data_IF_700309902354
#
_entry.id   IF_700309902354
#
_cell.length_a   1.000
_cell.length_b   1.000
_cell.length_c   1.000
_cell.angle_alpha   90.00
_cell.angle_beta   90.00
_cell.angle_gamma   90.00
#
_symmetry.space_group_name_H-M   'P 1'
#
loop_
_entity.id
_entity.type
_entity.pdbx_description
1 polymer ?
#
# COMPACT_ATOMS: atom_id res chain seq x y z
N UNK A 1 -11.78 23.46 7.71
CA UNK A 1 -11.84 22.94 6.57
C UNK A 1 -10.35 21.42 6.23
N UNK A 2 -10.75 20.71 6.06
CA UNK A 2 -9.99 19.73 5.37
C UNK A 2 -10.14 19.80 4.29
N UNK A 3 -8.69 19.66 3.98
CA UNK A 3 -8.33 20.37 2.11
C UNK A 3 -8.87 18.86 1.86
N UNK A 4 -9.39 18.46 0.62
CA UNK A 4 -9.36 17.55 -0.81
C UNK A 4 -7.87 16.84 -0.21
N UNK A 5 -7.42 15.76 -0.62
CA UNK A 5 -6.06 15.09 -0.50
C UNK A 5 -5.77 15.38 -1.96
N UNK A 6 -4.52 15.47 -2.64
CA UNK A 6 -3.93 15.80 -3.46
C UNK A 6 -2.94 14.78 -3.86
N UNK A 7 -3.68 13.40 -4.05
CA UNK A 7 -2.70 12.32 -4.07
C UNK A 7 -1.84 12.26 -5.80
N UNK A 8 -0.87 11.78 -5.76
CA UNK A 8 -0.02 11.30 -6.64
C UNK A 8 0.36 10.24 -6.71
N UNK A 9 0.34 9.46 -7.79
CA UNK A 9 1.03 8.25 -8.25
C UNK A 9 2.26 8.23 -8.26
N UNK A 10 3.35 7.12 -7.71
CA UNK A 10 4.83 7.15 -7.64
C UNK A 10 5.59 5.93 -8.10
N UNK A 11 4.43 4.72 -7.81
CA UNK A 11 4.96 3.51 -8.20
C UNK A 11 3.47 2.39 -9.00
N UNK A 12 3.92 1.57 -9.66
CA UNK A 12 3.21 0.68 -9.91
C UNK A 12 3.69 -0.77 -9.47
N UNK A 13 3.32 -1.68 -9.09
CA UNK A 13 3.65 -2.70 -8.40
C UNK A 13 2.68 -3.40 -9.41
N UNK A 14 3.68 -4.14 -10.34
CA UNK A 14 2.68 -5.38 -11.21
C UNK A 14 2.81 -5.48 -12.42
N UNK A 15 2.19 -5.64 -13.54
CA UNK A 15 2.39 -5.43 -15.00
C UNK A 15 2.71 -4.21 -15.43
N UNK A 16 3.52 -4.50 -16.66
CA UNK A 16 3.79 -3.38 -17.46
C UNK A 16 2.30 -2.51 -18.31
N UNK A 17 1.30 -3.40 -18.12
CA UNK A 17 0.02 -2.71 -18.70
C UNK A 17 -1.12 -3.26 -17.47
N UNK A 18 -1.15 -2.22 -16.66
CA UNK A 18 -2.24 -2.45 -15.49
C UNK A 18 -3.77 -2.83 -16.02
N UNK A 19 -4.12 -1.92 -17.31
CA UNK A 19 -5.65 -2.24 -17.38
C UNK A 19 -5.77 -3.40 -18.16
N UNK A 20 -5.18 -4.21 -19.01
CA UNK A 20 -4.80 -5.91 -19.45
C UNK A 20 -4.32 -7.07 -18.44
N UNK A 21 -3.91 -6.50 -17.01
CA UNK A 21 -3.53 -7.49 -16.32
C UNK A 21 -3.64 -7.23 -15.17
N UNK A 22 -4.00 -6.08 -14.84
CA UNK A 22 -4.63 -5.62 -13.69
C UNK A 22 -3.23 -4.92 -12.57
N UNK A 23 -3.23 -4.49 -12.08
CA UNK A 23 -2.36 -3.23 -11.44
C UNK A 23 -2.19 -2.93 -10.23
N UNK A 24 -1.46 -2.56 -8.95
CA UNK A 24 -1.47 -1.86 -8.06
C UNK A 24 -0.82 -0.66 -7.94
N UNK A 25 -1.31 0.54 -7.84
CA UNK A 25 -0.60 1.79 -7.78
C UNK A 25 -0.44 2.62 -6.40
N UNK A 26 0.38 2.70 -6.06
CA UNK A 26 0.94 3.81 -4.53
C UNK A 26 1.32 5.12 -4.82
N UNK A 27 0.12 5.74 -4.49
CA UNK A 27 0.04 7.10 -4.19
C UNK A 27 0.07 7.59 -2.94
N UNK A 28 1.15 8.95 -2.81
CA UNK A 28 1.05 9.57 -1.75
C UNK A 28 0.68 11.16 -1.85
N UNK A 29 -0.14 12.14 -0.83
CA UNK A 29 -0.31 13.02 -1.18
C UNK A 29 0.92 13.91 -1.01
N UNK A 30 0.31 14.41 -2.15
CA UNK A 30 1.99 15.64 -2.04
C UNK A 30 2.18 16.94 -1.00
N UNK A 31 0.85 16.88 -0.38
CA UNK A 31 1.44 17.37 1.04
C UNK A 31 1.66 17.02 2.30
N UNK A 32 1.65 15.63 2.42
CA UNK A 32 2.18 14.60 3.10
C UNK A 32 1.04 15.12 4.73
N UNK A 33 0.01 15.38 4.27
CA UNK A 33 -1.44 15.61 4.94
C UNK A 33 -1.83 14.20 5.48
N UNK A 34 -2.10 13.58 4.14
CA UNK A 34 -2.93 12.21 4.23
C UNK A 34 -1.55 10.98 4.10
N UNK A 35 -2.57 9.83 4.81
CA UNK A 35 -1.23 8.72 4.48
C UNK A 35 -1.28 7.98 3.39
N UNK A 36 -0.45 7.21 2.65
CA UNK A 36 -0.16 6.79 1.40
C UNK A 36 -1.23 5.99 1.20
N UNK A 37 -1.80 5.49 -0.23
CA UNK A 37 -2.61 4.55 -0.66
C UNK A 37 -1.88 3.30 -1.47
N UNK A 38 -2.75 2.53 -1.35
CA UNK A 38 -2.48 1.18 -2.83
C UNK A 38 -3.92 1.14 -2.96
N UNK A 39 -3.81 1.94 -5.13
CA UNK A 39 -4.95 1.62 -5.38
C UNK A 39 -4.78 0.24 -6.42
N UNK A 40 -5.78 -0.64 -6.27
CA UNK A 40 -5.71 -1.99 -6.87
C UNK A 40 -6.52 -1.70 -7.74
N UNK A 41 -6.68 -1.92 -9.14
CA UNK A 41 -7.60 -2.09 -10.20
C UNK A 41 -7.40 -3.72 -10.83
N UNK A 42 -9.17 -4.41 -10.39
CA UNK A 42 -9.22 -5.15 -10.98
C UNK A 42 -9.98 -5.26 -12.36
N UNK A 43 -9.37 -5.76 -13.39
CA UNK A 43 -10.20 -6.00 -14.90
C UNK A 43 -11.13 -6.20 -14.96
N UNK A 44 -11.47 -7.79 -14.08
CA UNK A 44 -12.65 -8.61 -14.32
C UNK A 44 -13.89 -7.93 -14.00
N UNK A 45 -13.73 -7.40 -13.16
CA UNK A 45 -14.76 -6.69 -12.64
C UNK A 45 -14.75 -5.17 -12.81
N UNK A 46 -13.75 -4.55 -13.03
CA UNK A 46 -13.40 -2.86 -13.70
C UNK A 46 -14.33 -2.22 -11.86
N UNK A 47 -13.10 -2.48 -11.06
CA UNK A 47 -13.39 -1.94 -9.74
C UNK A 47 -12.08 -1.44 -9.42
N UNK A 48 -11.91 -0.66 -8.43
CA UNK A 48 -11.17 -0.20 -8.18
C UNK A 48 -10.90 -0.17 -6.29
N UNK A 49 -10.48 -0.67 -5.74
CA UNK A 49 -9.84 -0.51 -4.30
C UNK A 49 -9.26 0.22 -3.99
N UNK A 50 -9.18 1.09 -2.87
CA UNK A 50 -8.72 1.83 -2.15
C UNK A 50 -8.23 1.37 -0.84
N UNK A 51 -6.77 1.18 -0.25
CA UNK A 51 -6.70 0.82 0.56
C UNK A 51 -5.50 1.39 1.66
N UNK A 52 -5.55 2.09 2.62
CA UNK A 52 -4.48 3.48 3.52
C UNK A 52 -3.46 2.10 3.69
N UNK A 53 -2.39 2.77 3.46
CA UNK A 53 -1.26 2.08 3.65
C UNK A 53 -0.61 2.89 5.67
N UNK A 54 -1.06 2.45 6.11
CA UNK A 54 -1.02 2.72 7.32
C UNK A 54 0.51 2.25 7.75
N UNK A 55 1.10 3.44 8.78
CA UNK A 55 2.60 2.48 9.07
C UNK A 55 2.37 1.95 10.22
N UNK A 56 2.59 0.77 10.04
CA UNK A 56 2.76 0.00 11.38
C UNK A 56 3.95 0.15 12.08
N UNK A 57 4.30 -0.23 14.06
CA UNK A 57 4.87 -0.57 14.37
C UNK A 57 5.22 -1.69 14.80
N UNK A 58 6.32 -2.23 15.16
CA UNK A 58 6.54 -3.87 15.92
C UNK A 58 5.97 -4.11 17.31
N UNK A 59 5.31 -5.03 17.63
CA UNK A 59 5.44 -5.23 18.76
C UNK A 59 5.94 -6.69 19.79
N UNK A 60 6.67 -5.42 20.55
CA UNK A 60 7.93 -6.49 21.02
C UNK A 60 7.76 -7.58 22.22
N UNK A 61 8.16 -8.61 22.41
CA UNK A 61 7.91 -9.25 23.53
C UNK A 61 8.96 -9.27 24.70
N UNK A 62 8.60 -9.77 25.82
CA UNK A 62 9.90 -9.03 26.89
C UNK A 62 11.52 -9.34 27.00
N UNK A 63 11.43 -10.76 25.88
CA UNK A 63 12.40 -11.04 25.39
C UNK A 63 12.98 -10.45 24.07
N UNK A 64 12.73 -9.84 23.81
CA UNK A 64 12.72 -8.78 22.22
C UNK A 64 12.94 -9.30 20.64
N UNK A 65 11.78 -10.12 21.27
CA UNK A 65 11.71 -10.99 20.11
C UNK A 65 9.91 -10.24 19.29
N UNK A 66 9.59 -9.98 18.06
CA UNK A 66 8.58 -9.34 17.62
C UNK A 66 8.00 -10.39 17.77
N UNK A 67 6.55 -10.37 17.84
CA UNK A 67 5.49 -10.71 18.33
C UNK A 67 4.19 -10.51 17.40
N UNK A 68 4.53 -9.34 16.69
CA UNK A 68 3.53 -8.73 15.91
C UNK A 68 3.62 -7.29 15.38
N UNK A 69 2.57 -6.59 15.10
CA UNK A 69 2.77 -5.47 14.59
C UNK A 69 1.53 -4.72 14.85
N UNK A 70 1.22 -3.31 14.93
CA UNK A 70 0.18 -2.54 15.03
C UNK A 70 0.63 -1.07 14.41
N UNK A 71 -0.62 -0.63 14.19
CA UNK A 71 -0.70 0.81 13.58
C UNK A 71 -1.19 1.70 14.94
N UNK A 72 -1.74 1.70 15.54
CA UNK A 72 -2.06 2.36 16.49
C UNK A 72 -1.43 2.96 17.06
N UNK A 73 -0.74 3.87 16.88
CA UNK A 73 0.17 4.53 18.06
C UNK A 73 0.00 5.12 19.68
N UNK A 74 -1.49 4.69 19.77
CA UNK A 74 -1.56 5.10 21.37
C UNK A 74 -2.06 4.15 21.98
N UNK A 75 -2.05 3.21 21.28
CA UNK A 75 -2.63 1.63 22.01
C UNK A 75 -1.05 0.34 20.98
N UNK A 76 0.16 0.91 21.45
CA UNK A 76 1.09 0.16 21.08
C UNK A 76 1.09 -1.09 21.19
N UNK A 77 0.61 -2.15 22.03
CA UNK A 77 0.20 -3.19 22.16
C UNK A 77 -0.93 -3.81 21.63
N UNK A 78 -1.64 -3.43 20.92
CA UNK A 78 -3.04 -3.85 20.45
C UNK A 78 -2.50 -4.23 18.98
N UNK A 79 -2.43 -5.65 18.83
CA UNK A 79 -2.16 -5.88 16.88
C UNK A 79 -2.99 -5.18 16.18
N UNK A 80 -2.76 -5.48 14.76
CA UNK A 80 -3.29 -5.37 13.62
C UNK A 80 -4.10 -6.71 14.06
N UNK A 81 -5.55 -6.48 13.03
CA UNK A 81 -6.09 -7.90 12.58
C UNK A 81 -5.14 -9.05 12.03
N UNK A 82 -4.29 -8.89 11.13
CA UNK A 82 -3.85 -9.15 10.18
C UNK A 82 -2.40 -9.81 10.88
N UNK A 83 -2.24 -8.86 12.03
CA UNK A 83 -0.52 -9.73 12.55
C UNK A 83 -0.43 -11.13 12.90
N UNK A 84 -1.71 -12.00 13.61
CA UNK A 84 -1.45 -13.17 13.83
C UNK A 84 -1.20 -13.89 12.36
N UNK A 85 -1.25 -13.54 11.58
CA UNK A 85 -1.03 -14.41 10.16
C UNK A 85 0.16 -13.88 9.17
N UNK A 86 0.72 -12.97 9.92
CA UNK A 86 1.80 -12.67 8.90
C UNK A 86 3.12 -13.79 8.47
N UNK A 87 3.09 -14.81 9.61
CA UNK A 87 4.24 -15.91 9.37
C UNK A 87 3.84 -17.09 8.49
N UNK A 88 2.02 -17.15 8.31
CA UNK A 88 1.64 -17.58 6.94
C UNK A 88 2.02 -17.07 6.00
N UNK A 89 1.38 -15.30 5.94
CA UNK A 89 1.60 -14.71 4.69
C UNK A 89 3.38 -14.27 4.10
N UNK A 90 4.11 -14.49 5.23
CA UNK A 90 5.59 -14.62 4.96
C UNK A 90 5.96 -16.26 4.40
N UNK A 91 5.39 -16.72 4.73
CA UNK A 91 5.18 -17.81 3.46
C UNK A 91 4.54 -18.32 2.74
N UNK A 92 3.38 -17.71 2.33
CA UNK A 92 2.60 -17.39 1.21
C UNK A 92 3.66 -16.86 -0.25
N UNK A 93 4.28 -15.70 0.06
CA UNK A 93 5.02 -14.84 -0.47
C UNK A 93 6.68 -15.40 -0.44
N UNK A 94 6.80 -16.56 0.01
CA UNK A 94 8.26 -16.62 0.34
C UNK A 94 9.39 -16.40 0.96
N UNK A 95 8.93 -15.27 1.22
CA UNK A 95 9.64 -14.34 2.19
C UNK A 95 10.18 -14.70 3.63
N UNK A 96 11.06 -14.42 4.15
CA UNK A 96 11.57 -13.98 5.45
C UNK A 96 10.38 -13.42 6.26
N UNK A 97 10.36 -13.65 7.65
CA UNK A 97 9.10 -13.32 8.34
C UNK A 97 10.10 -12.26 8.78
N UNK A 98 11.16 -11.94 9.57
CA UNK A 98 11.68 -10.68 9.95
C UNK A 98 12.02 -9.71 8.61
N UNK A 99 12.51 -9.95 7.21
CA UNK A 99 12.56 -8.99 6.33
C UNK A 99 10.98 -8.44 5.88
N UNK A 100 9.69 -9.12 5.97
CA UNK A 100 8.74 -9.08 5.38
C UNK A 100 7.73 -8.23 7.11
N UNK A 101 7.97 -8.11 8.04
CA UNK A 101 8.06 -7.45 9.24
C UNK A 101 8.62 -5.83 8.90
N UNK A 102 10.04 -6.20 8.62
CA UNK A 102 11.30 -5.09 8.53
C UNK A 102 10.04 -3.95 7.36
N UNK A 103 9.85 -4.63 6.23
CA UNK A 103 9.15 -3.65 4.98
C UNK A 103 8.30 -3.40 5.41
N UNK A 104 7.70 -3.72 5.94
CA UNK A 104 6.28 -3.37 6.16
C UNK A 104 5.77 -2.19 7.48
N UNK A 105 7.06 -2.25 8.38
CA UNK A 105 6.85 -0.93 9.11
C UNK A 105 8.16 -0.08 8.35
N UNK A 106 8.78 -0.41 7.30
CA UNK A 106 9.17 0.62 6.68
C UNK A 106 8.72 2.32 6.31
N UNK A 107 9.40 3.28 6.01
CA UNK A 107 9.10 4.39 6.16
C UNK A 107 9.51 4.60 4.55
N UNK A 108 9.63 3.52 3.34
CA UNK A 108 9.72 3.64 2.29
C UNK A 108 8.16 3.18 2.00
N UNK A 109 7.21 3.93 1.79
CA UNK A 109 5.78 3.07 1.24
C UNK A 109 5.67 2.38 0.04
N UNK A 110 6.97 1.81 -1.02
CA UNK A 110 7.00 1.74 -1.94
C UNK A 110 6.81 0.20 -1.33
N UNK A 111 8.49 -0.11 -0.57
CA UNK A 111 8.41 -1.28 0.18
C UNK A 111 6.96 -2.07 1.34
N UNK A 112 6.31 -0.80 2.00
CA UNK A 112 5.35 -1.02 2.43
C UNK A 112 4.21 -1.55 1.81
N UNK A 113 4.21 -0.56 0.71
CA UNK A 113 2.60 -1.37 -0.51
C UNK A 113 3.40 -2.58 -1.15
N UNK A 114 4.41 -3.23 -1.79
CA UNK A 114 4.06 -4.41 -1.14
C UNK A 114 4.39 -5.61 -0.50
N UNK A 115 4.13 -4.88 1.08
CA UNK A 115 3.72 -6.06 1.62
C UNK A 115 2.20 -6.14 1.79
N UNK A 116 1.42 -4.98 1.85
CA UNK A 116 0.13 -4.66 1.70
C UNK A 116 -0.39 -5.62 0.91
N UNK A 117 0.28 -5.47 -0.54
CA UNK A 117 -0.36 -6.49 -1.52
C UNK A 117 0.23 -7.78 -1.52
N UNK A 118 0.88 -8.53 -0.74
CA UNK A 118 0.66 -9.65 0.06
C UNK A 118 -0.54 -10.22 0.96
N UNK A 119 0.01 -8.87 1.65
CA UNK A 119 -1.44 -9.73 2.46
C UNK A 119 -2.81 -9.20 2.21
N UNK A 120 -3.02 -8.53 0.96
CA UNK A 120 -4.46 -8.54 0.52
C UNK A 120 -4.46 -9.51 -0.72
N UNK A 121 -3.27 -10.28 -1.36
CA UNK A 121 -3.53 -11.40 -2.03
C UNK A 121 -3.54 -12.58 -1.21
N UNK A 122 -3.20 -12.69 0.24
CA UNK A 122 -3.76 -13.98 1.12
C UNK A 122 -5.25 -13.76 1.98
N UNK A 123 -5.36 -12.87 2.09
CA UNK A 123 -6.47 -12.49 2.64
C UNK A 123 -7.93 -12.19 1.97
N UNK A 124 -7.52 -11.34 0.67
CA UNK A 124 -8.68 -10.85 -0.13
C UNK A 124 -8.82 -9.78 -0.27
N UNK A 125 -8.83 -8.88 -1.18
CA UNK A 125 -9.09 -7.27 -1.26
C UNK A 125 -10.44 -6.57 -0.25
N UNK A 126 -11.11 -7.67 -0.25
CA UNK A 126 -12.58 -7.07 0.33
C UNK A 126 -12.26 -7.26 2.32
N UNK A 127 -11.28 -7.58 2.80
CA UNK A 127 -10.87 -7.40 3.88
C UNK A 127 -10.49 -6.00 4.14
N UNK A 128 -9.72 -5.28 3.07
CA UNK A 128 -9.07 -3.94 3.04
C UNK A 128 -9.96 -2.64 3.07
N UNK A 129 -11.16 -3.15 1.55
CA UNK A 129 -11.84 -2.62 0.88
C UNK A 129 -13.38 -3.00 0.38
N UNK A 130 -14.34 -2.49 1.85
CA UNK A 130 -15.79 -3.34 1.38
C UNK A 130 -16.42 -2.22 0.26
N UNK A 131 -16.41 -1.19 -0.52
CA UNK A 131 -17.05 -0.50 -1.41
C UNK A 131 -15.76 -0.16 -2.48
N UNK A 132 -15.35 -1.15 -3.06
CA UNK A 132 -14.55 -0.73 -4.24
C UNK A 132 -15.69 0.25 -5.17
N UNK A 133 -14.77 1.12 -5.62
CA UNK A 133 -15.21 1.92 -7.00
C UNK A 133 -15.33 1.38 -8.11
N UNK A 134 -16.63 1.04 -8.51
CA UNK A 134 -16.84 0.53 -10.26
C UNK A 134 -16.99 1.23 -11.21
N UNK A 135 -15.85 1.08 -12.49
CA UNK A 135 -16.67 1.95 -13.70
C UNK A 135 -17.32 2.01 -14.01
N UNK A 136 -18.22 2.40 -14.64
CA UNK A 136 -19.25 2.31 -15.70
C UNK A 136 -19.17 1.89 -16.58
N UNK A 137 -17.63 2.46 -17.17
CA UNK A 137 -17.60 1.99 -18.82
C UNK A 137 -15.75 1.68 -18.85
N UNK A 138 -15.09 1.14 -20.07
CA UNK A 138 -13.91 0.42 -19.85
C UNK A 138 -13.00 1.90 -20.16
N UNK A 139 -13.56 3.05 -21.01
CA UNK A 139 -12.81 4.11 -21.34
C UNK A 139 -12.48 4.38 -20.06
N UNK A 140 -13.43 5.14 -19.03
CA UNK A 140 -12.78 5.53 -18.12
C UNK A 140 -11.82 4.81 -17.49
N UNK A 141 -12.20 3.33 -16.77
CA UNK A 141 -11.02 2.65 -15.86
C UNK A 141 -9.82 2.51 -17.03
N UNK A 142 -9.71 2.66 -18.43
CA UNK A 142 -8.38 2.68 -19.45
C UNK A 142 -7.70 4.10 -19.13
N UNK A 143 -8.76 5.26 -18.69
CA UNK A 143 -8.08 6.62 -18.42
C UNK A 143 -8.20 6.79 -17.47
N UNK A 144 -8.10 5.96 -16.21
CA UNK A 144 -7.74 5.50 -14.77
C UNK A 144 -6.22 5.38 -14.52
N UNK A 145 -6.06 3.91 -15.57
CA UNK A 145 -4.78 3.65 -15.25
C UNK A 145 -3.63 4.49 -16.12
N UNK A 146 -3.96 4.51 -17.35
CA UNK A 146 -3.22 5.93 -18.11
C UNK A 146 -2.71 6.97 -17.27
N UNK A 147 -3.69 7.57 -16.61
CA UNK A 147 -3.39 8.84 -15.64
C UNK A 147 -2.26 8.18 -14.26
N UNK A 148 -2.68 7.23 -13.98
CA UNK A 148 -1.37 6.67 -12.67
C UNK A 148 -0.25 6.40 -13.69
N UNK A 149 -0.08 5.88 -14.67
CA UNK A 149 1.28 6.08 -15.61
C UNK A 149 2.10 7.10 -15.75
N UNK A 150 1.15 8.07 -16.49
CA UNK A 150 1.63 8.90 -16.70
C UNK A 150 2.19 9.94 -15.35
N UNK A 151 1.09 9.86 -14.54
CA UNK A 151 1.92 10.54 -13.27
C UNK A 151 3.19 9.82 -12.51
N UNK A 152 3.15 8.42 -12.87
CA UNK A 152 4.69 7.73 -12.80
C UNK A 152 5.89 8.51 -13.09
N UNK A 153 5.66 8.87 -14.33
CA UNK A 153 6.67 9.25 -15.82
C UNK A 153 6.30 10.95 -14.97
N UNK A 154 5.73 11.45 -14.43
CA UNK A 154 5.98 12.69 -13.82
C UNK A 154 7.01 12.94 -12.11
N UNK A 155 6.73 11.71 -11.65
CA UNK A 155 7.17 11.65 -10.59
C UNK A 155 8.42 11.37 -9.94
N UNK A 156 9.27 10.77 -10.81
CA UNK A 156 10.53 10.47 -11.17
C UNK A 156 11.20 11.81 -10.48
N UNK A 157 11.28 12.99 -11.11
CA UNK A 157 12.38 14.05 -10.62
C UNK A 157 12.02 14.57 -9.39
N UNK A 158 10.72 14.64 -8.91
CA UNK A 158 10.56 14.87 -7.50
C UNK A 158 10.32 13.81 -6.10
N UNK A 159 9.87 12.80 -6.57
CA UNK A 159 9.83 11.68 -5.67
C UNK A 159 11.37 11.47 -4.54
N UNK A 160 12.47 11.36 -5.82
CA UNK A 160 13.83 11.34 -5.24
C UNK A 160 14.11 11.94 -3.98
N UNK A 161 13.48 13.06 -4.03
CA UNK A 161 13.70 14.26 -3.19
C UNK A 161 12.88 13.89 -2.18
N UNK A 162 11.86 13.51 -2.23
CA UNK A 162 10.93 13.70 -0.90
C UNK A 162 11.36 12.90 0.77
N UNK A 163 12.09 12.17 0.39
CA UNK A 163 12.74 10.96 1.71
C UNK A 163 14.10 11.83 2.45
N UNK A 164 14.78 12.40 0.94
CA UNK A 164 16.23 13.41 1.48
C UNK A 164 15.61 14.46 2.22
N UNK A 165 15.21 14.76 2.63
CA UNK A 165 14.14 16.04 4.05
C UNK A 165 14.39 15.18 5.15
N UNK A 166 14.11 13.77 5.67
CA UNK A 166 14.39 13.43 6.70
C UNK A 166 14.96 12.36 7.51
N UNK A 167 16.53 12.95 6.54
CA UNK A 167 17.70 12.45 7.19
C UNK A 167 18.67 12.82 7.34
N UNK A 168 18.38 13.94 8.49
CA UNK A 168 18.93 14.87 9.22
C UNK A 168 18.61 14.79 10.49
#
# INVERSE_FOLDING_TARGET
MTAQPSYFCIANLGDADPFEHGGAFVCVDRRGTYDPILLIYDEDFKRRSEITLEPCHRIMSADGKVTGVGSNKFHVNYPEWFSDSLEAVANFCGRDFDDLVDELVSTDVVLRAGIYLALISYHGVHEFDHYPFTYNDEKSAKRFCNKMLEQIEESGDWWDGYFKLFED
#
